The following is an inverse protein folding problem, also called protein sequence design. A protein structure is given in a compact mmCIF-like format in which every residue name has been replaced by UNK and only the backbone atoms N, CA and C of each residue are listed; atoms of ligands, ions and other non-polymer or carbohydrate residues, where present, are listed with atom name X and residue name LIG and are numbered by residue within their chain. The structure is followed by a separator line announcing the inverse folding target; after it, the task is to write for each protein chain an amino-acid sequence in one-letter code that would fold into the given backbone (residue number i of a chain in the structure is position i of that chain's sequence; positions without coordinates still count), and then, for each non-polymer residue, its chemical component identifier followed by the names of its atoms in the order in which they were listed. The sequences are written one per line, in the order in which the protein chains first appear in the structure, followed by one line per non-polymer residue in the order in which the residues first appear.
data_IF_245297054649
#
_entry.id   IF_245297054649
#
_cell.length_a   1.000
_cell.length_b   1.000
_cell.length_c   1.000
_cell.angle_alpha   90.00
_cell.angle_beta   90.00
_cell.angle_gamma   90.00
#
_symmetry.space_group_name_H-M   'P 1'
#
loop_
_entity.id
_entity.type
_entity.pdbx_description
1 polymer ?
#
# COMPACT_ATOMS: atom_id res chain seq x y z
N UNK A 1 -20.39 -25.78 14.05
CA UNK A 1 -21.18 -24.66 13.48
C UNK A 1 -21.99 -23.92 14.36
N UNK A 2 -22.06 -23.93 15.32
CA UNK A 2 -23.00 -23.16 16.71
C UNK A 2 -22.02 -21.95 16.64
N UNK A 3 -20.40 -21.85 16.89
CA UNK A 3 -20.09 -20.89 17.28
C UNK A 3 -19.92 -19.64 16.31
N UNK A 4 -20.09 -19.51 15.36
CA UNK A 4 -20.18 -18.40 14.17
C UNK A 4 -21.31 -17.50 14.18
N UNK A 5 -21.97 -18.33 14.93
CA UNK A 5 -23.46 -17.28 14.64
C UNK A 5 -23.42 -15.80 15.84
N UNK A 6 -22.64 -16.01 16.33
CA UNK A 6 -22.26 -14.68 17.09
C UNK A 6 -21.35 -13.56 16.68
N UNK A 7 -20.54 -13.84 15.42
CA UNK A 7 -19.85 -13.19 14.73
C UNK A 7 -20.53 -11.87 14.31
N UNK A 8 -20.00 -10.69 14.82
CA UNK A 8 -20.43 -9.51 14.61
C UNK A 8 -20.35 -9.01 13.17
N UNK A 9 -20.27 -8.38 12.22
CA UNK A 9 -19.97 -7.51 11.35
C UNK A 9 -18.41 -6.89 11.46
N UNK A 10 -18.24 -6.22 12.98
CA UNK A 10 -16.79 -5.75 13.05
C UNK A 10 -15.60 -6.94 13.36
N UNK A 11 -16.40 -7.88 13.49
CA UNK A 11 -15.39 -9.26 14.10
C UNK A 11 -14.93 -9.68 12.51
N UNK A 12 -15.90 -9.74 11.64
CA UNK A 12 -15.55 -10.40 9.93
C UNK A 12 -14.86 -9.18 9.46
N UNK A 13 -14.83 -7.91 9.41
CA UNK A 13 -13.66 -7.10 9.13
C UNK A 13 -12.39 -6.87 10.14
N UNK A 14 -12.72 -6.94 11.08
CA UNK A 14 -11.07 -7.30 11.58
C UNK A 14 -10.34 -8.67 11.27
N UNK A 15 -11.25 -9.40 11.13
CA UNK A 15 -10.85 -11.00 10.76
C UNK A 15 -10.27 -10.95 9.34
N UNK A 16 -10.77 -10.51 8.25
CA UNK A 16 -10.57 -10.21 7.24
C UNK A 16 -9.21 -8.83 7.07
N UNK A 17 -9.11 -7.81 7.89
CA UNK A 17 -7.75 -7.45 7.90
C UNK A 17 -6.46 -8.08 8.49
N UNK A 18 -6.90 -8.84 9.49
CA UNK A 18 -5.75 -10.10 10.07
C UNK A 18 -5.12 -10.88 9.02
N UNK A 19 -6.34 -11.55 8.21
CA UNK A 19 -5.91 -12.83 6.82
C UNK A 19 -5.25 -12.09 5.65
N UNK A 20 -5.43 -10.78 5.46
CA UNK A 20 -5.19 -9.53 3.90
C UNK A 20 -3.46 -9.15 4.63
N UNK A 21 -3.34 -8.77 5.66
CA UNK A 21 -1.75 -8.71 6.70
C UNK A 21 -0.96 -9.99 6.57
N UNK A 22 -1.32 -10.65 6.90
CA UNK A 22 -0.85 -11.74 7.27
C UNK A 22 -0.30 -12.59 5.68
N UNK A 23 -0.81 -12.63 4.98
CA UNK A 23 -0.95 -12.33 3.54
C UNK A 23 0.41 -11.96 2.87
N UNK A 24 0.02 -10.61 3.38
CA UNK A 24 0.86 -9.49 3.01
C UNK A 24 2.78 -9.75 3.43
N UNK A 25 2.41 -9.79 4.37
CA UNK A 25 3.84 -10.08 5.68
C UNK A 25 4.45 -11.59 4.93
N UNK A 26 4.02 -12.59 4.23
CA UNK A 26 4.27 -13.53 3.79
C UNK A 26 4.91 -13.60 2.04
N UNK A 27 3.82 -12.53 1.99
CA UNK A 27 4.32 -12.87 0.72
C UNK A 27 5.78 -11.48 0.04
N UNK A 28 5.33 -10.46 0.96
CA UNK A 28 6.66 -9.55 0.72
C UNK A 28 8.17 -9.94 1.24
N UNK A 29 7.89 -11.34 1.88
CA UNK A 29 9.02 -11.54 2.75
C UNK A 29 10.05 -12.13 1.50
N UNK A 30 8.61 -13.78 0.96
CA UNK A 30 9.12 -14.55 0.51
C UNK A 30 10.27 -13.44 -0.84
N UNK A 31 9.24 -13.13 -1.64
CA UNK A 31 9.45 -11.95 -2.69
C UNK A 31 11.22 -11.16 -2.10
N UNK A 32 11.42 -10.57 -1.11
CA UNK A 32 12.54 -10.43 -0.63
C UNK A 32 13.85 -11.32 -0.58
N UNK A 33 13.32 -12.29 -0.21
CA UNK A 33 14.05 -14.00 -0.08
C UNK A 33 14.44 -14.02 -1.78
N UNK A 34 13.50 -13.71 -2.33
CA UNK A 34 13.93 -14.36 -3.93
C UNK A 34 14.67 -13.31 -4.53
N UNK A 35 14.43 -12.16 -4.11
CA UNK A 35 15.07 -10.79 -4.60
C UNK A 35 16.79 -11.12 -4.19
N UNK A 36 17.66 -11.47 -3.12
CA UNK A 36 18.70 -11.91 -2.64
C UNK A 36 19.33 -12.99 -3.59
N UNK A 37 18.57 -13.85 -4.58
CA UNK A 37 19.22 -14.65 -5.32
C UNK A 37 19.61 -13.89 -6.93
N UNK A 38 19.30 -12.68 -7.14
CA UNK A 38 19.48 -12.22 -8.17
C UNK A 38 20.97 -11.80 -8.04
N UNK A 39 21.45 -11.64 -9.05
CA UNK A 39 22.70 -10.67 -8.96
C UNK A 39 23.19 -9.51 -8.85
N UNK A 40 23.95 -9.07 -8.18
CA UNK A 40 23.99 -7.28 -7.96
C UNK A 40 23.04 -6.62 -8.19
N UNK A 41 23.16 -5.86 -9.63
CA UNK A 41 22.30 -5.17 -10.38
C UNK A 41 21.28 -4.95 -10.31
N UNK A 42 20.45 -6.51 -10.52
CA UNK A 42 18.81 -6.77 -10.23
C UNK A 42 18.25 -7.05 -9.01
N UNK A 43 19.07 -7.52 -8.31
CA UNK A 43 18.89 -7.64 -6.83
C UNK A 43 18.78 -6.06 -6.12
N UNK A 44 19.63 -5.19 -6.27
CA UNK A 44 19.88 -3.96 -6.01
C UNK A 44 18.32 -2.75 -6.72
N UNK A 45 18.05 -3.33 -7.89
CA UNK A 45 16.99 -2.44 -8.52
C UNK A 45 15.51 -3.27 -7.92
N UNK A 46 15.39 -4.77 -7.81
CA UNK A 46 14.23 -5.44 -7.63
C UNK A 46 14.15 -4.61 -5.76
N UNK A 47 15.19 -4.67 -4.83
CA UNK A 47 14.78 -4.73 -3.99
C UNK A 47 14.83 -3.06 -3.40
N UNK A 48 14.57 -2.19 -4.03
CA UNK A 48 14.52 -0.52 -4.21
C UNK A 48 13.51 -0.58 -4.80
N UNK A 49 13.05 -1.20 -5.73
CA UNK A 49 11.28 -1.24 -5.78
C UNK A 49 10.45 -1.74 -4.86
N UNK A 50 10.55 -3.24 -4.48
CA UNK A 50 9.87 -4.21 -3.86
C UNK A 50 9.85 -3.11 -1.88
N UNK A 51 10.84 -2.53 -1.53
CA UNK A 51 11.41 -1.95 -0.50
C UNK A 51 10.63 -0.71 -0.41
N UNK A 52 10.29 -0.03 -1.39
CA UNK A 52 9.70 1.63 -1.42
C UNK A 52 7.84 1.21 -1.56
N UNK A 53 7.74 0.24 -2.15
CA UNK A 53 6.42 -0.64 -2.43
C UNK A 53 5.76 -1.03 -1.05
N UNK A 54 6.63 -1.66 -0.55
CA UNK A 54 6.71 -1.66 1.10
C UNK A 54 6.30 -0.51 1.90
N UNK A 55 7.29 0.51 2.03
CA UNK A 55 7.16 1.77 2.81
C UNK A 55 5.26 2.45 2.04
N UNK A 56 5.62 2.30 0.94
CA UNK A 56 4.03 3.23 0.72
C UNK A 56 2.54 1.93 1.60
N UNK A 57 2.80 1.13 1.47
CA UNK A 57 1.95 0.02 1.75
C UNK A 57 1.49 0.06 3.24
N UNK A 58 2.82 0.18 3.96
CA UNK A 58 3.15 0.30 5.81
C UNK A 58 2.14 1.47 6.14
N UNK A 59 2.54 2.95 5.14
CA UNK A 59 1.70 3.99 5.38
C UNK A 59 0.42 3.84 5.27
N UNK A 60 -0.55 3.44 4.17
CA UNK A 60 -1.49 3.02 3.98
C UNK A 60 -2.32 2.32 5.33
N UNK A 61 -1.72 1.01 5.88
CA UNK A 61 -2.17 0.15 6.11
C UNK A 61 -2.19 0.84 7.86
N UNK A 62 -0.99 1.45 8.36
CA UNK A 62 -0.85 2.24 9.32
C UNK A 62 -1.84 3.23 9.63
N UNK A 63 -2.36 4.14 8.64
CA UNK A 63 -3.12 5.27 8.07
C UNK A 63 -5.01 4.22 8.23
N UNK A 64 -5.21 3.25 7.38
CA UNK A 64 -6.31 2.78 7.53
C UNK A 64 -6.48 2.04 8.67
N UNK A 65 -6.00 1.24 9.71
CA UNK A 65 -5.72 0.79 10.82
C UNK A 65 -6.11 1.74 12.16
N UNK A 66 -5.59 2.85 11.89
CA UNK A 66 -6.15 4.05 12.70
C UNK A 66 -7.49 4.97 12.25
N UNK A 67 -7.68 5.38 11.67
CA UNK A 67 -9.13 5.65 11.09
C UNK A 67 -10.60 5.05 10.90
N UNK A 68 -9.83 3.52 9.86
CA UNK A 68 -11.44 2.40 9.60
C UNK A 68 -11.12 0.90 10.43
N UNK A 69 -10.53 0.75 11.16
CA UNK A 69 -10.47 -0.46 11.67
C UNK A 69 -9.93 -0.10 13.70
N UNK A 70 -10.90 -0.79 14.18
CA UNK A 70 -10.11 -1.14 15.67
C UNK A 70 -9.71 -1.62 15.76
N UNK A 71 -7.99 -1.41 15.52
CA UNK A 71 -6.80 -2.16 15.25
C UNK A 71 -6.02 -1.17 16.47
N UNK A 72 -5.74 -2.26 17.29
CA UNK A 72 -4.47 -1.49 18.12
C UNK A 72 -3.27 -1.10 17.44
N UNK A 73 -1.98 0.26 18.00
CA UNK A 73 -1.04 0.41 17.63
C UNK A 73 -0.03 -0.79 17.62
N UNK A 74 -0.20 -2.33 18.57
CA UNK A 74 0.80 -3.18 18.49
C UNK A 74 0.64 -3.43 17.88
N UNK A 75 -1.08 -4.28 17.55
CA UNK A 75 -1.30 -4.82 16.02
C UNK A 75 -0.76 -4.41 15.37
N UNK A 76 -1.03 -3.63 14.87
CA UNK A 76 -0.51 -2.77 13.59
C UNK A 76 0.45 -2.75 13.23
N UNK A 77 1.57 -2.52 14.06
CA UNK A 77 3.27 -2.61 14.30
C UNK A 77 3.72 -4.31 14.01
N UNK A 78 2.88 -5.16 14.61
CA UNK A 78 3.14 -6.41 14.06
C UNK A 78 2.68 -6.77 12.45
N UNK A 79 1.42 -6.07 12.15
CA UNK A 79 1.49 -6.36 10.96
C UNK A 79 2.53 -5.66 10.02
N UNK A 80 2.80 -4.71 10.39
CA UNK A 80 4.28 -4.19 9.45
C UNK A 80 5.16 -4.50 8.54
N UNK A 81 4.90 -4.79 7.58
CA UNK A 81 5.94 -4.92 6.72
C UNK A 81 7.47 -4.87 6.81
N UNK A 82 8.31 -5.82 6.87
CA UNK A 82 9.59 -5.73 7.06
C UNK A 82 10.54 -5.15 5.46
N UNK A 83 11.44 -4.85 5.82
CA UNK A 83 12.75 -4.18 5.12
C UNK A 83 11.65 -3.40 3.82
N UNK A 84 11.47 -2.11 4.29
CA UNK A 84 10.97 -1.08 3.98
C UNK A 84 11.85 -0.51 3.10
N UNK A 85 12.42 0.56 2.29
CA UNK A 85 13.63 1.10 1.87
C UNK A 85 13.67 2.32 3.20
N UNK A 86 12.96 3.24 3.26
CA UNK A 86 12.85 4.56 4.05
C UNK A 86 12.63 4.04 5.40
N UNK A 87 11.26 3.33 5.42
CA UNK A 87 10.57 3.14 6.50
C UNK A 87 11.48 1.54 7.67
N UNK A 88 12.28 2.14 8.51
CA UNK A 88 13.02 0.95 9.25
C UNK A 88 11.98 0.95 10.56
N UNK A 89 12.20 -0.49 11.68
CA UNK A 89 11.30 -0.54 12.30
C UNK A 89 11.14 0.70 13.54
N UNK A 90 12.09 1.50 13.86
CA UNK A 90 11.77 2.27 15.03
C UNK A 90 10.78 3.86 14.07
N UNK A 91 11.33 3.63 13.14
CA UNK A 91 9.82 4.62 12.07
C UNK A 91 8.36 4.37 12.22
N UNK A 92 8.59 2.84 12.19
CA UNK A 92 7.08 2.26 11.84
C UNK A 92 6.50 2.17 12.85
N UNK A 93 7.15 2.22 14.41
CA UNK A 93 7.23 2.14 15.77
C UNK A 93 6.22 3.74 15.96
N UNK A 94 6.81 4.62 15.85
CA UNK A 94 6.49 5.92 15.82
C UNK A 94 5.18 5.99 14.97
N UNK A 95 5.25 5.82 13.50
CA UNK A 95 4.07 5.86 12.40
C UNK A 95 2.77 5.06 13.20
N UNK A 96 2.93 4.16 14.03
CA UNK A 96 1.75 3.18 14.63
C UNK A 96 1.28 3.82 16.10
N UNK A 97 2.47 4.24 16.75
CA UNK A 97 1.79 5.35 18.02
C UNK A 97 1.89 6.70 18.04
N UNK A 98 1.72 7.04 16.76
CA UNK A 98 1.45 8.28 16.98
C UNK A 98 -0.19 8.61 17.45
N UNK A 99 -0.42 9.59 18.03
CA UNK A 99 -1.19 9.96 19.19
C UNK A 99 -1.97 10.90 18.66
N UNK A 100 -1.57 11.75 17.34
CA UNK A 100 -2.36 12.50 16.79
C UNK A 100 -2.77 12.37 15.00
N UNK A 101 -3.29 12.87 14.18
CA UNK A 101 -3.31 13.01 12.90
C UNK A 101 -2.31 13.93 12.63
N UNK A 102 -1.78 15.19 12.96
CA UNK A 102 -0.78 16.45 12.92
C UNK A 102 0.38 15.27 13.24
N UNK A 103 1.18 14.73 13.60
CA UNK A 103 2.18 13.69 14.68
C UNK A 103 2.15 12.60 13.27
N UNK A 104 1.15 11.65 13.24
CA UNK A 104 1.74 10.81 12.07
C UNK A 104 1.64 11.63 10.76
N UNK A 105 0.98 12.50 9.89
CA UNK A 105 1.36 13.64 8.78
C UNK A 105 3.32 14.26 9.02
N UNK A 106 3.30 14.72 9.97
CA UNK A 106 5.13 15.34 10.48
C UNK A 106 5.72 13.77 10.08
N UNK A 107 5.87 12.76 10.80
CA UNK A 107 6.52 11.20 10.48
C UNK A 107 6.89 11.27 8.99
N UNK A 108 5.03 11.01 8.10
CA UNK A 108 5.42 10.37 7.22
C UNK A 108 5.88 11.64 6.06
N UNK A 109 5.54 13.12 6.56
CA UNK A 109 5.86 14.02 5.74
C UNK A 109 8.48 14.05 5.84
N UNK A 110 8.57 13.93 7.04
CA UNK A 110 10.05 13.76 6.97
C UNK A 110 10.57 12.30 6.34
N UNK A 111 9.54 11.03 5.79
CA UNK A 111 10.04 9.72 5.43
C UNK A 111 10.12 10.40 4.04
N UNK A 112 9.14 10.82 3.39
CA UNK A 112 8.67 10.13 2.25
C UNK A 112 8.16 11.87 1.49
N UNK A 113 8.31 12.91 2.31
CA UNK A 113 8.04 14.30 1.40
C UNK A 113 7.05 14.59 2.18
N UNK A 114 6.52 15.85 1.73
CA UNK A 114 5.83 16.60 1.99
C UNK A 114 4.65 16.92 0.90
N UNK A 115 5.13 16.39 -0.40
CA UNK A 115 4.03 15.79 -1.42
C UNK A 115 3.17 14.47 -1.19
N UNK A 116 3.69 13.51 -0.17
CA UNK A 116 3.13 12.52 -0.65
C UNK A 116 2.10 12.93 0.46
N UNK A 117 2.47 13.19 1.71
CA UNK A 117 1.26 13.72 2.86
C UNK A 117 0.26 14.38 1.97
N UNK A 118 0.78 15.56 1.63
CA UNK A 118 -0.55 16.58 0.55
C UNK A 118 -0.92 15.45 -0.44
N UNK A 119 -0.68 14.83 -1.11
CA UNK A 119 -1.22 13.09 -1.98
C UNK A 119 -2.35 12.52 -1.10
N UNK A 120 -1.48 12.18 -0.04
CA UNK A 120 -2.40 11.20 0.69
C UNK A 120 -4.22 11.56 1.42
N UNK A 121 -3.88 12.89 1.96
CA UNK A 121 -4.62 13.64 2.69
C UNK A 121 -5.88 14.18 1.38
N UNK A 122 -5.29 13.79 0.03
CA UNK A 122 -6.30 14.36 -0.83
C UNK A 122 -7.07 13.19 -1.92
N UNK A 123 -6.08 11.95 -1.51
CA UNK A 123 -6.47 11.10 -2.79
C UNK A 123 -7.63 9.83 -1.74
N UNK A 124 -8.71 9.14 -2.41
CA UNK A 124 -9.49 8.02 -2.05
C UNK A 124 -8.43 7.48 -1.61
N UNK A 125 -8.52 6.65 -0.35
CA UNK A 125 -7.90 5.50 -0.27
C UNK A 125 -7.77 4.06 -0.81
N UNK A 126 -9.34 4.12 -1.11
CA UNK A 126 -9.19 2.88 -2.31
C UNK A 126 -8.26 2.99 -3.96
N UNK A 127 -7.74 4.14 -3.97
CA UNK A 127 -6.77 4.62 -5.09
C UNK A 127 -5.70 4.41 -4.75
N UNK A 128 -5.54 5.21 -3.29
CA UNK A 128 -4.12 5.42 -3.07
C UNK A 128 -2.90 4.69 -3.18
N UNK A 129 -3.36 3.61 -3.19
CA UNK A 129 -1.94 1.79 -3.73
C UNK A 129 -1.78 2.37 -4.84
N UNK A 130 -2.44 2.24 -5.75
CA UNK A 130 -2.30 2.10 -7.28
C UNK A 130 -1.64 3.74 -7.45
N UNK A 131 -2.11 4.74 -7.04
CA UNK A 131 -1.42 5.95 -6.84
C UNK A 131 -0.27 6.07 -6.81
N UNK A 132 0.14 5.81 -5.77
CA UNK A 132 1.43 6.16 -4.93
C UNK A 132 2.49 5.04 -5.79
N UNK A 133 2.02 3.71 -6.06
CA UNK A 133 3.05 2.73 -6.65
C UNK A 133 3.84 3.53 -8.31
N UNK A 134 2.39 4.10 -8.87
CA UNK A 134 2.77 4.56 -10.25
C UNK A 134 3.62 5.69 -10.40
N UNK A 135 3.06 6.71 -8.89
CA UNK A 135 4.11 7.82 -9.02
C UNK A 135 5.91 7.77 -8.58
N UNK A 136 6.07 6.13 -8.00
CA UNK A 136 7.04 5.88 -7.52
C UNK A 136 7.76 5.32 -9.16
N UNK A 137 6.67 4.61 -9.73
CA UNK A 137 7.47 3.96 -10.95
C UNK A 137 7.77 4.80 -12.17
N UNK A 138 7.06 6.09 -12.48
CA UNK A 138 7.14 6.93 -13.28
C UNK A 138 8.57 8.15 -13.00
N UNK A 139 8.74 7.81 -11.74
CA UNK A 139 9.97 9.06 -11.16
C UNK A 139 11.65 7.98 -11.39
N UNK A 140 11.24 6.95 -11.79
CA UNK A 140 12.49 5.70 -11.64
C UNK A 140 12.38 5.01 -12.98
N UNK A 141 13.87 5.03 -13.40
CA UNK A 141 13.95 4.31 -14.51
C UNK A 141 14.65 3.25 -14.49
N UNK A 142 14.29 2.07 -15.02
CA UNK A 142 15.35 0.64 -14.59
C UNK A 142 15.46 0.10 -15.91
N UNK A 143 16.97 -0.26 -16.04
CA UNK A 143 17.40 -0.91 -17.11
C UNK A 143 18.16 -2.01 -16.66
N UNK A 144 17.41 -3.11 -16.02
CA UNK A 144 17.94 -4.30 -15.48
C UNK A 144 16.59 -4.86 -15.21
N UNK A 145 16.63 -5.86 -14.61
CA UNK A 145 15.36 -6.89 -14.05
C UNK A 145 13.88 -5.78 -13.26
N UNK A 146 14.43 -4.68 -12.92
CA UNK A 146 13.73 -3.72 -12.08
C UNK A 146 12.75 -3.13 -13.43
N UNK A 147 13.13 -3.39 -15.00
CA UNK A 147 12.20 -3.00 -15.77
C UNK A 147 11.19 -3.97 -15.73
N UNK A 148 11.24 -5.02 -15.87
CA UNK A 148 10.24 -6.12 -16.15
C UNK A 148 9.30 -6.21 -14.39
N UNK A 149 9.73 -5.80 -13.73
CA UNK A 149 9.09 -5.61 -12.35
C UNK A 149 7.99 -4.73 -12.42
N UNK A 150 8.29 -3.31 -12.85
CA UNK A 150 7.91 -1.81 -12.90
C UNK A 150 6.76 -2.55 -14.26
N UNK A 151 7.30 -2.94 -14.89
CA UNK A 151 6.41 -3.32 -16.09
C UNK A 151 5.04 -4.17 -15.47
N UNK A 152 5.05 -5.20 -14.75
CA UNK A 152 4.03 -5.90 -14.25
C UNK A 152 3.67 -5.38 -13.05
N UNK A 153 4.29 -4.34 -12.18
CA UNK A 153 2.88 -3.01 -11.59
C UNK A 153 2.35 -2.38 -12.18
N UNK A 154 3.10 -1.96 -13.26
CA UNK A 154 2.12 -1.28 -14.23
C UNK A 154 0.94 -1.61 -15.06
N UNK A 155 1.06 -2.98 -15.38
CA UNK A 155 0.40 -3.59 -15.75
C UNK A 155 -1.55 -3.81 -15.14
N UNK A 156 -0.84 -4.32 -13.34
CA UNK A 156 -1.35 -4.24 -12.76
C UNK A 156 -2.61 -3.26 -12.41
N UNK A 157 -1.97 -1.95 -12.49
CA UNK A 157 -2.32 -0.61 -12.24
C UNK A 157 -3.68 -0.12 -13.62
N UNK A 158 -2.95 -0.82 -14.67
CA UNK A 158 -3.84 -0.58 -15.59
C UNK A 158 -4.86 -1.17 -15.79
N UNK A 159 -5.18 -3.07 -15.23
CA UNK A 159 -5.98 -3.88 -15.34
C UNK A 159 -7.81 -3.12 -14.11
N UNK A 160 -6.93 -2.58 -13.42
CA UNK A 160 -7.61 -2.14 -11.68
C UNK A 160 -8.50 -0.56 -12.87
N UNK A 161 -7.62 0.21 -13.45
CA UNK A 161 -8.35 1.34 -14.24
C UNK A 161 -9.21 0.49 -15.27
N UNK A 162 -9.35 -0.50 -15.94
CA UNK A 162 -10.18 -1.49 -17.26
C UNK A 162 -11.15 -1.68 -16.12
N UNK A 163 -11.17 -2.30 -14.76
CA UNK A 163 -11.99 -2.92 -14.27
C UNK A 163 -12.70 -1.35 -13.49
N UNK A 164 -12.28 -0.80 -13.05
CA UNK A 164 -13.04 0.71 -12.82
C UNK A 164 -14.06 1.06 -13.37
N UNK A 165 -13.84 1.22 -14.83
CA UNK A 165 -13.62 2.26 -15.88
C UNK A 165 -15.30 1.00 -16.55
N UNK A 166 -14.92 -0.93 -15.96
CA UNK A 166 -16.15 -1.43 -16.57
C UNK A 166 -17.36 -1.32 -15.60
N UNK A 167 -17.21 -1.41 -14.23
CA UNK A 167 -17.89 -1.57 -13.26
C UNK A 167 -18.52 0.08 -13.02
N UNK A 168 -17.84 1.27 -13.51
CA UNK A 168 -18.43 2.54 -13.72
C UNK A 168 -19.71 2.46 -14.75
N UNK A 169 -19.12 1.83 -15.79
CA UNK A 169 -20.08 1.93 -17.03
C UNK A 169 -21.25 0.81 -16.99
N UNK A 170 -21.12 -0.10 -15.48
CA UNK A 170 -22.59 -0.85 -15.49
C UNK A 170 -23.24 -0.20 -14.50
N UNK A 171 -22.89 0.42 -13.76
CA UNK A 171 -23.62 1.22 -12.62
C UNK A 171 -24.13 2.20 -12.81
N UNK A 172 -23.63 2.70 -14.28
CA UNK A 172 -24.37 3.83 -14.88
C UNK A 172 -23.64 5.04 -14.28
N UNK A 173 -22.54 5.40 -13.70
CA UNK A 173 -21.61 6.29 -12.83
C UNK A 173 -21.49 7.41 -13.96
N UNK A 174 -21.81 8.79 -13.35
CA UNK A 174 -21.14 10.08 -13.95
C UNK A 174 -19.40 9.73 -14.33
N UNK A 175 -19.63 10.18 -15.97
CA UNK A 175 -18.25 10.22 -16.47
C UNK A 175 -16.80 11.13 -15.46
N UNK A 176 -17.36 11.85 -14.73
CA UNK A 176 -16.71 12.89 -13.78
C UNK A 176 -16.36 12.11 -12.35
N UNK A 177 -17.18 11.47 -12.28
CA UNK A 177 -17.14 10.59 -10.98
C UNK A 177 -15.90 9.52 -11.07
N UNK A 178 -16.08 8.71 -12.41
CA UNK A 178 -15.49 7.74 -12.40
C UNK A 178 -13.91 7.95 -12.76
N UNK A 179 -13.35 9.11 -13.10
CA UNK A 179 -12.58 10.10 -13.38
C UNK A 179 -11.32 10.11 -11.78
N UNK A 180 -12.48 10.30 -10.75
CA UNK A 180 -11.75 10.47 -9.61
C UNK A 180 -11.10 8.75 -9.01
N UNK A 181 -11.57 7.90 -9.74
CA UNK A 181 -11.18 6.29 -9.54
C UNK A 181 -9.65 6.43 -9.85
N UNK A 182 -9.55 6.68 -10.67
CA UNK A 182 -8.80 6.18 -12.21
C UNK A 182 -7.17 6.88 -11.93
N UNK A 183 -6.02 6.07 -11.76
CA UNK A 183 -4.74 6.78 -11.56
C UNK A 183 -4.36 7.04 -13.26
N UNK A 184 -4.64 6.27 -14.21
CA UNK A 184 -4.23 7.13 -15.61
C UNK A 184 -5.75 7.81 -15.51
N UNK A 185 -5.69 9.38 -15.77
CA UNK A 185 -6.50 10.01 -16.52
C UNK A 185 -7.03 10.24 -17.79
N UNK A 186 -8.29 9.92 -18.50
CA UNK A 186 -8.58 10.17 -19.59
C UNK A 186 -9.33 11.19 -20.01
#
# INVERSE_FOLDING_TARGET
YNDLRSLTSEDAIKREFHIEMKLYVSYYKALFEKAEKLNKDDRDAVKNIIGSIIDILNILWIYRAKHYYHITSAEALNYSLENGKELKFDMLKKLCFAESEKEFDEIVGASMGTKFINDLNNIDTSLAMYYFINSFLNKNVFENFGLTLSYIYMLDIVINNLTNITEGIKYHLPKDNLKSYLVYKI
#
